data_IF_089429479550
#
_entry.id   IF_089429479550
#
_cell.length_a   1.000
_cell.length_b   1.000
_cell.length_c   1.000
_cell.angle_alpha   90.00
_cell.angle_beta   90.00
_cell.angle_gamma   90.00
#
_symmetry.space_group_name_H-M   'P 1'
#
loop_
_entity.id
_entity.type
_entity.pdbx_description
1 polymer ?
#
# COMPACT_ATOMS: atom_id res chain seq x y z
N UNK A 1 30.31 10.74 -13.49
CA UNK A 1 28.88 10.79 -13.41
C UNK A 1 28.48 9.65 -12.87
N UNK A 2 28.48 10.19 -11.49
CA UNK A 2 28.17 9.06 -10.09
C UNK A 2 26.88 9.20 -10.57
N UNK A 3 25.51 7.84 -10.65
CA UNK A 3 24.14 7.49 -10.36
C UNK A 3 24.10 7.44 -9.02
N UNK A 4 23.75 8.55 -8.35
CA UNK A 4 23.08 8.48 -6.76
C UNK A 4 22.18 7.32 -7.29
N UNK A 5 22.13 6.15 -7.31
CA UNK A 5 20.99 5.66 -6.63
C UNK A 5 20.30 6.03 -5.22
N UNK A 6 19.24 6.23 -5.33
CA UNK A 6 18.23 6.28 -4.08
C UNK A 6 17.97 5.11 -3.93
N UNK A 7 19.03 4.20 -2.98
CA UNK A 7 18.39 3.28 -2.00
C UNK A 7 16.80 3.46 -1.20
N UNK A 8 15.59 3.28 -0.79
CA UNK A 8 14.67 3.31 -0.76
C UNK A 8 15.06 1.91 0.57
N UNK A 9 15.82 2.05 1.65
CA UNK A 9 15.97 1.32 2.71
C UNK A 9 14.84 1.75 3.82
N UNK A 10 13.72 0.89 2.93
CA UNK A 10 12.72 0.61 4.18
C UNK A 10 13.69 -0.44 5.34
N UNK A 11 13.02 0.26 6.18
CA UNK A 11 13.62 -0.09 7.35
C UNK A 11 12.78 -0.97 8.29
N UNK A 12 12.87 -2.04 7.24
CA UNK A 12 12.64 -3.49 7.90
C UNK A 12 13.89 -3.84 9.15
N UNK A 13 13.67 -4.14 9.85
CA UNK A 13 14.38 -4.61 11.57
C UNK A 13 15.29 -6.12 10.67
N UNK A 14 16.61 -5.87 10.18
CA UNK A 14 16.91 -7.34 9.21
C UNK A 14 17.58 -8.26 10.68
N UNK A 15 16.58 -8.72 11.14
CA UNK A 15 16.66 -9.96 12.40
C UNK A 15 17.17 -10.83 11.31
N UNK A 16 18.49 -10.88 11.21
CA UNK A 16 19.31 -11.98 10.69
C UNK A 16 19.37 -13.26 11.87
N UNK A 17 18.30 -13.97 11.68
CA UNK A 17 18.08 -15.02 12.25
C UNK A 17 18.78 -16.27 11.53
N UNK A 18 19.94 -16.53 11.14
CA UNK A 18 20.64 -17.80 10.71
C UNK A 18 20.35 -19.03 11.55
N UNK A 19 19.23 -19.46 11.91
CA UNK A 19 18.31 -20.74 11.96
C UNK A 19 19.27 -21.93 10.99
N UNK A 20 19.84 -22.38 10.90
CA UNK A 20 20.62 -23.83 10.53
C UNK A 20 20.14 -24.58 11.79
N UNK A 21 18.37 -25.50 11.51
CA UNK A 21 18.02 -26.48 11.96
C UNK A 21 16.96 -26.53 11.04
N UNK A 22 16.49 -27.87 10.90
CA UNK A 22 15.44 -28.58 10.30
C UNK A 22 14.71 -29.09 11.13
N UNK A 23 13.64 -28.20 11.61
CA UNK A 23 12.60 -28.66 12.48
C UNK A 23 11.32 -28.45 11.87
N UNK A 24 10.64 -29.60 11.79
CA UNK A 24 9.60 -30.21 11.48
C UNK A 24 8.52 -28.77 11.10
N UNK A 25 8.27 -28.64 10.05
CA UNK A 25 7.42 -27.31 9.82
C UNK A 25 5.73 -27.47 10.42
N UNK A 26 5.36 -26.42 11.93
CA UNK A 26 4.44 -27.36 12.92
C UNK A 26 3.27 -27.24 11.71
N UNK A 27 2.40 -28.43 11.20
CA UNK A 27 1.20 -28.87 10.51
C UNK A 27 0.63 -27.97 10.32
N UNK A 28 0.33 -27.40 9.43
CA UNK A 28 -1.51 -26.80 8.86
C UNK A 28 -1.15 -25.61 8.56
N UNK A 29 -0.31 -24.49 8.76
CA UNK A 29 -0.26 -22.65 8.14
C UNK A 29 -0.43 -23.41 6.63
N UNK A 30 -1.50 -22.94 6.31
CA UNK A 30 -1.34 -22.47 4.53
C UNK A 30 -2.28 -21.13 4.00
N UNK A 31 -1.78 -20.46 3.64
CA UNK A 31 -2.20 -19.33 2.91
C UNK A 31 -3.00 -20.20 1.60
N UNK A 32 -4.08 -20.22 1.74
CA UNK A 32 -5.41 -21.00 1.40
C UNK A 32 -5.61 -20.33 -0.30
N UNK A 33 -5.82 -19.21 -0.23
CA UNK A 33 -6.01 -18.54 -1.60
C UNK A 33 -4.99 -16.75 -1.72
N UNK A 34 -4.82 -16.53 -2.53
CA UNK A 34 -4.66 -14.56 -2.92
C UNK A 34 -5.50 -14.14 -3.70
N UNK A 35 -6.10 -13.67 -4.11
CA UNK A 35 -7.32 -12.91 -5.38
C UNK A 35 -6.63 -11.17 -5.02
N UNK A 36 -6.49 -10.52 -6.28
CA UNK A 36 -6.11 -9.60 -6.48
C UNK A 36 -7.55 -8.84 -7.26
N UNK A 37 -7.94 -7.56 -6.75
CA UNK A 37 -8.94 -7.13 -7.16
C UNK A 37 -9.05 -5.44 -6.91
N UNK A 38 -9.80 -5.02 -8.19
CA UNK A 38 -9.94 -3.55 -8.47
C UNK A 38 -10.98 -2.78 -6.92
N UNK A 39 -11.82 -3.53 -6.30
CA UNK A 39 -11.99 -3.06 -4.96
C UNK A 39 -12.65 -4.61 -4.22
N UNK A 40 -13.38 -4.54 -3.01
CA UNK A 40 -13.35 -5.48 -2.05
C UNK A 40 -14.89 -4.58 -1.41
N UNK A 41 -15.38 -6.04 -1.06
CA UNK A 41 -16.73 -5.63 -0.21
C UNK A 41 -16.42 -6.10 0.90
N UNK A 42 -16.29 -5.66 2.17
CA UNK A 42 -16.25 -6.05 3.41
C UNK A 42 -17.87 -6.23 4.31
N UNK A 43 -17.83 -7.54 4.87
CA UNK A 43 -19.00 -7.53 5.72
C UNK A 43 -19.09 -7.27 7.15
N UNK A 44 -18.20 -6.89 7.66
CA UNK A 44 -17.50 -6.71 9.00
C UNK A 44 -16.65 -5.28 9.57
N UNK A 45 -16.89 -4.76 10.46
CA UNK A 45 -15.93 -3.20 10.79
C UNK A 45 -14.80 -3.81 11.48
N UNK A 46 -14.80 -5.08 12.03
CA UNK A 46 -13.75 -5.54 12.72
C UNK A 46 -12.69 -6.86 12.27
N UNK A 47 -12.52 -7.09 10.62
CA UNK A 47 -11.56 -7.93 10.41
C UNK A 47 -12.23 -9.42 10.89
N UNK A 48 -13.16 -9.87 10.72
CA UNK A 48 -13.98 -11.23 11.26
C UNK A 48 -14.91 -11.62 9.85
N UNK A 49 -15.38 -10.81 9.06
CA UNK A 49 -16.70 -10.63 8.07
C UNK A 49 -15.91 -11.40 7.10
N UNK A 50 -16.54 -11.73 5.60
CA UNK A 50 -15.97 -11.73 4.26
C UNK A 50 -15.77 -10.95 3.72
N UNK A 51 -14.67 -11.14 3.46
CA UNK A 51 -13.92 -10.44 2.41
C UNK A 51 -14.50 -10.57 1.26
N UNK A 52 -15.38 -9.70 0.08
CA UNK A 52 -15.67 -10.48 -0.94
C UNK A 52 -14.74 -9.22 -2.26
N UNK A 53 -14.34 -10.17 -2.99
CA UNK A 53 -13.66 -9.00 -4.04
C UNK A 53 -14.76 -8.85 -4.95
N UNK A 54 -14.28 -7.19 -5.48
CA UNK A 54 -14.69 -6.13 -6.56
C UNK A 54 -14.28 -6.08 -7.70
N UNK A 55 -14.78 -6.99 -8.87
CA UNK A 55 -14.10 -6.83 -10.58
C UNK A 55 -12.68 -7.53 -9.84
N UNK A 56 -12.81 -8.96 -10.19
CA UNK A 56 -10.75 -9.69 -9.70
C UNK A 56 -10.34 -9.55 -10.90
N UNK A 57 -8.65 -9.28 -11.09
CA UNK A 57 -8.36 -9.63 -12.06
C UNK A 57 -6.93 -9.58 -12.10
N UNK A 58 -5.77 -9.36 -12.88
CA UNK A 58 -4.53 -9.42 -12.63
C UNK A 58 -4.05 -7.78 -13.52
N UNK A 59 -4.69 -7.49 -14.11
CA UNK A 59 -4.60 -6.17 -15.28
C UNK A 59 -4.79 -5.05 -14.39
N UNK A 60 -3.94 -3.97 -13.79
CA UNK A 60 -4.15 -2.90 -13.69
C UNK A 60 -3.68 -2.05 -14.04
N UNK A 61 -3.95 -0.85 -14.15
CA UNK A 61 -4.12 0.90 -14.77
C UNK A 61 -3.04 1.62 -13.26
N UNK A 62 -2.67 2.71 -14.05
CA UNK A 62 -1.72 3.19 -12.62
C UNK A 62 -2.58 4.40 -11.82
N UNK A 63 -3.58 4.36 -12.43
CA UNK A 63 -5.17 5.43 -11.41
C UNK A 63 -5.71 4.07 -10.69
N UNK A 64 -5.96 3.16 -10.50
CA UNK A 64 -6.09 1.76 -9.34
C UNK A 64 -5.95 2.00 -8.16
N UNK A 65 -6.63 1.28 -8.14
CA UNK A 65 -6.42 0.91 -6.37
C UNK A 65 -6.14 -0.67 -6.01
N UNK A 66 -5.37 -1.49 -6.04
CA UNK A 66 -5.64 -2.73 -6.37
C UNK A 66 -5.62 -3.57 -5.12
N UNK A 67 -6.63 -4.45 -4.41
CA UNK A 67 -6.77 -5.22 -3.41
C UNK A 67 -6.26 -6.59 -3.20
N UNK A 68 -5.23 -6.82 -2.51
CA UNK A 68 -4.64 -8.26 -2.13
C UNK A 68 -5.95 -9.21 -1.33
N UNK A 69 -6.51 -9.80 -1.67
CA UNK A 69 -7.22 -10.88 -0.80
C UNK A 69 -6.63 -11.92 -0.33
N UNK A 70 -6.28 -11.73 0.76
CA UNK A 70 -5.47 -13.01 1.52
C UNK A 70 -6.23 -13.92 2.14
N UNK A 71 -6.14 -15.18 1.90
CA UNK A 71 -6.96 -16.13 2.70
C UNK A 71 -5.81 -17.05 4.05
N UNK A 72 -5.77 -17.17 4.87
CA UNK A 72 -4.77 -18.01 6.31
C UNK A 72 -5.51 -19.10 6.47
N UNK A 73 -5.26 -20.40 6.33
CA UNK A 73 -5.89 -21.30 7.27
C UNK A 73 -4.89 -22.05 8.24
N UNK A 74 -5.83 -22.33 9.28
CA UNK A 74 -5.22 -22.77 10.44
C UNK A 74 -4.06 -22.61 11.03
N UNK A 75 -3.54 -20.79 10.97
CA UNK A 75 -3.01 -20.54 11.52
C UNK A 75 -3.33 -20.08 13.28
N UNK A 76 -2.05 -19.99 14.11
CA UNK A 76 -2.28 -19.62 15.37
C UNK A 76 -2.64 -17.83 15.69
N UNK A 77 -2.93 -17.41 16.25
CA UNK A 77 -3.25 -16.28 16.77
C UNK A 77 -1.81 -15.38 16.54
N UNK A 78 -1.99 -14.21 16.47
CA UNK A 78 -0.72 -12.98 16.38
C UNK A 78 0.71 -14.22 15.70
N UNK A 79 0.09 -14.58 13.76
CA UNK A 79 1.32 -15.43 13.72
C UNK A 79 1.57 -14.15 12.72
N UNK A 80 3.20 -13.87 12.39
CA UNK A 80 3.21 -12.68 11.30
C UNK A 80 2.93 -13.68 10.14
N UNK A 81 2.55 -12.53 8.83
CA UNK A 81 2.57 -12.78 7.46
C UNK A 81 3.11 -11.35 6.86
N UNK A 82 3.83 -12.17 5.74
CA UNK A 82 4.45 -11.11 5.63
C UNK A 82 3.80 -10.83 3.87
N UNK A 83 3.57 -9.41 3.96
CA UNK A 83 3.66 -9.57 2.21
C UNK A 83 4.59 -8.54 1.50
N UNK A 84 4.53 -8.93 0.53
CA UNK A 84 6.06 -8.45 -0.30
C UNK A 84 5.59 -8.09 -1.58
N UNK A 85 5.42 -7.00 -1.58
CA UNK A 85 5.17 -6.41 -3.81
C UNK A 85 6.92 -6.65 -4.23
N UNK A 86 6.74 -6.81 -5.50
CA UNK A 86 8.25 -7.05 -6.37
C UNK A 86 7.78 -5.99 -7.13
N UNK A 87 8.47 -5.01 -7.50
CA UNK A 87 8.30 -4.28 -8.78
C UNK A 87 9.25 -4.58 -10.16
N UNK A 88 8.70 -4.30 -11.18
CA UNK A 88 9.26 -4.66 -12.72
C UNK A 88 10.78 -4.71 -12.40
N UNK A 89 11.45 -3.60 -11.63
CA UNK A 89 12.91 -3.91 -11.77
C UNK A 89 13.75 -4.82 -10.63
N UNK A 90 13.07 -5.47 -10.19
CA UNK A 90 12.82 -6.59 -8.48
C UNK A 90 13.66 -5.84 -7.51
N UNK A 91 13.27 -4.43 -7.11
CA UNK A 91 13.07 -3.96 -6.22
C UNK A 91 11.77 -4.74 -4.94
N UNK A 92 11.86 -5.16 -3.96
CA UNK A 92 10.99 -5.73 -2.69
C UNK A 92 10.51 -4.72 -1.81
N UNK A 93 9.15 -4.35 -1.84
CA UNK A 93 8.87 -4.16 -0.95
C UNK A 93 8.02 -4.65 0.32
N UNK A 94 7.98 -4.63 1.70
CA UNK A 94 7.20 -5.59 2.59
C UNK A 94 6.90 -5.13 3.76
N UNK A 95 5.77 -5.36 3.97
CA UNK A 95 4.72 -5.36 5.18
C UNK A 95 4.50 -6.39 5.96
N UNK A 96 4.77 -6.20 7.05
CA UNK A 96 3.99 -7.67 8.45
C UNK A 96 3.38 -7.37 8.66
N UNK A 97 2.11 -8.40 8.00
CA UNK A 97 1.07 -8.15 8.89
C UNK A 97 0.75 -9.38 10.17
N UNK A 98 0.04 -9.19 10.81
CA UNK A 98 -0.35 -10.73 11.79
C UNK A 98 -1.66 -10.92 11.69
N UNK A 99 -2.00 -12.27 11.91
CA UNK A 99 -3.62 -13.05 12.54
C UNK A 99 -3.95 -12.29 13.51
N UNK A 100 -5.08 -12.12 13.69
CA UNK A 100 -6.29 -11.39 14.74
C UNK A 100 -5.57 -12.28 15.87
N UNK A 101 -5.29 -11.19 16.87
CA UNK A 101 -5.16 -12.43 18.61
C UNK A 101 -6.41 -12.63 18.64
N UNK A 102 -6.47 -13.50 19.57
CA UNK A 102 -7.56 -14.73 20.26
C UNK A 102 -7.65 -14.55 21.33
N UNK A 103 -8.74 -14.82 22.03
CA UNK A 103 -8.41 -15.23 23.73
C UNK A 103 -8.33 -15.70 24.00
N UNK A 104 -8.60 -17.30 23.43
CA UNK A 104 -8.22 -18.84 23.41
C UNK A 104 -6.70 -19.12 22.89
N UNK A 105 -6.34 -20.40 22.84
CA UNK A 105 -5.49 -20.53 22.63
C UNK A 105 -5.32 -21.43 21.00
N UNK A 106 -6.85 -21.22 20.50
CA UNK A 106 -6.93 -22.28 19.52
C UNK A 106 -6.46 -21.87 18.48
N UNK A 107 -6.63 -22.28 17.11
CA UNK A 107 -5.77 -21.76 15.51
C UNK A 107 -6.88 -21.27 15.39
N UNK A 108 -6.97 -20.09 14.44
CA UNK A 108 -7.72 -19.53 13.39
C UNK A 108 -7.70 -21.02 12.21
N UNK A 109 -9.31 -21.71 12.35
CA UNK A 109 -9.21 -22.25 10.66
C UNK A 109 -9.53 -21.91 9.86
N UNK A 110 -9.88 -20.48 9.46
CA UNK A 110 -9.86 -19.59 8.38
C UNK A 110 -10.03 -18.23 8.93
N UNK A 111 -9.25 -17.63 8.56
CA UNK A 111 -8.99 -16.13 8.87
C UNK A 111 -8.53 -15.20 6.67
N UNK A 112 -9.40 -14.32 7.15
CA UNK A 112 -9.57 -13.74 5.65
C UNK A 112 -9.08 -11.97 5.84
N UNK A 113 -8.18 -11.48 5.24
CA UNK A 113 -8.11 -9.85 5.00
C UNK A 113 -8.03 -9.68 3.67
N UNK A 114 -8.19 -8.16 3.69
CA UNK A 114 -8.07 -7.55 2.54
C UNK A 114 -6.35 -6.64 2.91
N UNK A 115 -5.38 -6.40 1.63
CA UNK A 115 -4.62 -5.29 1.90
C UNK A 115 -4.39 -4.31 0.63
N UNK A 116 -4.85 -3.39 0.97
CA UNK A 116 -5.05 -2.41 -0.45
C UNK A 116 -3.36 -2.34 -0.87
N UNK A 117 -3.02 -2.62 -2.17
CA UNK A 117 -1.51 -1.99 -2.37
C UNK A 117 -1.32 -0.66 -3.42
N UNK A 118 -0.73 -0.05 -2.16
CA UNK A 118 -0.58 1.47 -2.28
C UNK A 118 0.69 1.78 -3.51
N UNK A 119 0.71 1.51 -4.77
CA UNK A 119 1.36 1.96 -5.87
C UNK A 119 0.77 3.88 -6.48
N UNK A 120 -0.35 3.87 -6.25
CA UNK A 120 -0.61 4.98 -6.62
C UNK A 120 -1.03 5.67 -5.70
N UNK A 121 -0.05 7.50 -5.91
CA UNK A 121 0.10 8.35 -4.93
C UNK A 121 1.13 8.23 -4.04
N UNK A 122 2.44 7.27 -4.71
CA UNK A 122 3.44 6.85 -3.97
C UNK A 122 4.78 6.82 -5.72
N UNK A 123 6.19 6.80 -4.97
CA UNK A 123 7.07 6.97 -6.03
C UNK A 123 7.15 5.92 -6.87
N UNK A 124 6.24 4.48 -6.59
CA UNK A 124 5.87 3.13 -7.27
C UNK A 124 4.94 3.61 -8.26
N UNK A 125 4.29 4.25 -8.38
CA UNK A 125 3.35 4.83 -9.65
C UNK A 125 3.65 4.72 -10.71
N UNK A 126 5.18 5.27 -11.27
CA UNK A 126 5.16 5.13 -12.76
C UNK A 126 6.00 4.07 -13.49
N UNK A 127 6.14 2.62 -12.56
CA UNK A 127 6.65 1.95 -12.34
C UNK A 127 6.07 0.54 -13.39
N UNK A 128 5.69 1.15 -14.41
CA UNK A 128 4.69 -0.09 -15.12
C UNK A 128 5.36 -1.32 -15.79
N UNK A 129 4.74 -2.58 -15.65
CA UNK A 129 5.12 -3.59 -15.97
C UNK A 129 4.85 -4.45 -15.08
N UNK A 130 5.30 -6.02 -15.15
CA UNK A 130 4.79 -6.65 -14.74
C UNK A 130 5.34 -6.78 -12.66
N UNK A 131 4.52 -6.93 -12.02
CA UNK A 131 4.49 -7.01 -10.75
C UNK A 131 4.39 -8.41 -9.74
N UNK A 132 5.13 -8.58 -8.92
CA UNK A 132 4.81 -9.66 -8.02
C UNK A 132 4.29 -9.43 -6.49
N UNK A 133 2.96 -9.89 -6.19
CA UNK A 133 2.74 -9.93 -4.72
C UNK A 133 2.90 -11.26 -4.10
N UNK A 134 3.83 -11.33 -3.40
CA UNK A 134 3.71 -12.42 -2.46
C UNK A 134 3.60 -12.45 -1.17
N UNK A 135 3.10 -13.65 -0.61
CA UNK A 135 2.68 -14.13 0.83
C UNK A 135 3.76 -14.87 1.29
N UNK A 136 4.19 -14.45 2.60
CA UNK A 136 5.51 -15.21 3.37
C UNK A 136 5.04 -15.44 4.64
N UNK A 137 5.41 -16.83 4.79
CA UNK A 137 5.30 -17.33 6.33
C UNK A 137 6.17 -17.80 7.10
N UNK A 138 7.06 -17.69 7.65
CA UNK A 138 7.96 -18.28 8.33
C UNK A 138 9.03 -18.05 7.04
N UNK A 139 9.12 -17.08 6.80
CA UNK A 139 10.11 -16.38 6.02
C UNK A 139 9.92 -17.58 4.42
N UNK A 140 9.34 -18.46 3.55
CA UNK A 140 9.47 -19.48 2.82
C UNK A 140 7.57 -18.58 1.88
N UNK A 141 7.93 -18.28 0.71
CA UNK A 141 6.91 -17.98 -0.08
C UNK A 141 6.11 -18.94 0.08
N UNK A 142 4.65 -18.61 0.49
CA UNK A 142 3.36 -19.68 0.26
C UNK A 142 2.65 -19.53 -0.89
N UNK A 143 2.59 -17.73 -1.70
CA UNK A 143 1.71 -17.84 -3.01
C UNK A 143 2.83 -16.56 -3.21
N UNK A 144 2.89 -16.55 -4.94
CA UNK A 144 3.33 -15.59 -5.60
C UNK A 144 2.08 -15.42 -6.97
N UNK A 145 1.43 -14.25 -6.67
CA UNK A 145 0.27 -13.66 -7.71
C UNK A 145 1.04 -12.84 -8.32
N UNK A 146 1.16 -12.89 -9.79
CA UNK A 146 1.60 -12.09 -10.96
C UNK A 146 0.61 -11.17 -11.38
N UNK A 147 0.78 -9.73 -11.32
CA UNK A 147 -0.20 -8.83 -12.10
C UNK A 147 0.43 -7.97 -13.41
N UNK A 148 -0.38 -7.39 -14.13
CA UNK A 148 0.42 -6.20 -14.95
C UNK A 148 0.20 -5.11 -14.05
N UNK A 149 0.91 -3.85 -14.22
CA UNK A 149 0.69 -2.31 -13.73
C UNK A 149 0.96 -1.26 -14.83
N UNK A 150 -0.49 -0.93 -15.48
CA UNK A 150 -0.03 -0.52 -16.88
C UNK A 150 -0.61 1.27 -16.77
N UNK A 151 0.06 1.64 -17.93
CA UNK A 151 -0.47 3.45 -17.96
C UNK A 151 -1.93 3.68 -17.81
N UNK A 152 -2.25 4.28 -16.87
CA UNK A 152 -3.72 5.01 -17.25
C UNK A 152 -3.80 5.77 -18.64
N UNK A 153 -5.29 5.81 -19.01
CA UNK A 153 -6.06 6.81 -20.12
C UNK A 153 -6.64 7.89 -19.71
N UNK A 154 -6.82 8.50 -20.13
CA UNK A 154 -7.64 9.83 -19.50
C UNK A 154 -9.15 9.41 -19.44
N UNK A 155 -9.54 8.31 -20.08
CA UNK A 155 -11.11 7.86 -20.10
C UNK A 155 -11.08 7.38 -18.46
N UNK A 156 -10.06 6.65 -17.90
CA UNK A 156 -8.91 6.38 -16.66
C UNK A 156 -9.96 7.31 -15.52
N UNK A 157 -9.28 8.21 -16.02
CA UNK A 157 -9.37 10.15 -15.21
C UNK A 157 -10.83 10.36 -15.30
N UNK A 158 -11.31 9.83 -16.22
CA UNK A 158 -12.98 10.65 -16.35
C UNK A 158 -13.82 9.89 -15.42
N UNK A 159 -13.87 8.68 -15.15
CA UNK A 159 -14.26 7.44 -14.44
C UNK A 159 -13.91 7.73 -13.15
N UNK A 160 -13.07 8.15 -12.57
CA UNK A 160 -12.88 8.54 -11.61
C UNK A 160 -13.45 10.04 -11.01
N UNK A 161 -13.14 10.43 -11.67
CA UNK A 161 -13.86 11.92 -11.73
C UNK A 161 -15.60 11.79 -11.34
N UNK A 162 -16.10 10.50 -12.15
CA UNK A 162 -17.59 10.88 -12.04
C UNK A 162 -17.84 9.88 -10.67
N UNK A 163 -16.69 8.96 -9.89
CA UNK A 163 -17.31 8.17 -8.63
C UNK A 163 -17.09 9.05 -7.84
N UNK A 164 -16.12 10.29 -7.80
CA UNK A 164 -16.15 11.76 -6.91
C UNK A 164 -17.42 12.40 -6.93
N UNK A 165 -17.82 12.68 -8.25
CA UNK A 165 -18.81 13.27 -8.47
C UNK A 165 -20.06 12.77 -7.91
N UNK A 166 -20.58 11.14 -8.09
CA UNK A 166 -21.19 10.35 -7.07
C UNK A 166 -21.39 9.99 -5.99
N UNK A 167 -19.94 10.41 -5.04
CA UNK A 167 -19.61 10.05 -3.40
C UNK A 167 -19.00 11.34 -3.20
N UNK A 168 -19.65 12.54 -2.96
CA UNK A 168 -18.23 13.60 -3.15
C UNK A 168 -17.73 13.54 -1.22
N UNK A 169 -17.92 12.94 -0.47
CA UNK A 169 -17.93 12.53 0.94
C UNK A 169 -17.04 11.82 1.44
N UNK A 170 -16.65 10.71 0.27
CA UNK A 170 -15.40 9.77 0.43
C UNK A 170 -13.70 10.15 0.01
N UNK A 171 -13.35 10.46 1.38
CA UNK A 171 -11.67 11.20 1.07
C UNK A 171 -11.02 9.79 0.37
N UNK A 172 -11.45 8.99 0.33
CA UNK A 172 -10.33 7.98 -0.66
C UNK A 172 -10.25 8.48 -2.23
N UNK A 173 -11.71 8.40 -2.49
CA UNK A 173 -12.07 8.76 -4.00
C UNK A 173 -11.22 10.41 -4.25
N UNK A 174 -11.24 11.18 -3.46
CA UNK A 174 -10.64 12.51 -3.71
C UNK A 174 -9.39 12.44 -3.53
N UNK A 175 -8.78 11.55 -2.89
CA UNK A 175 -7.50 11.53 -2.90
C UNK A 175 -6.85 10.27 -4.36
N UNK A 176 -7.63 9.47 -4.65
CA UNK A 176 -7.20 8.51 -5.69
C UNK A 176 -7.42 9.48 -7.01
N UNK A 177 -8.43 10.81 -7.25
CA UNK A 177 -8.81 11.59 -8.15
C UNK A 177 -7.71 12.28 -7.94
N UNK A 178 -7.07 13.11 -7.11
CA UNK A 178 -5.80 14.08 -6.99
C UNK A 178 -4.65 13.19 -7.37
N UNK A 179 -4.27 12.01 -6.88
CA UNK A 179 -2.84 11.44 -7.30
C UNK A 179 -3.02 11.30 -9.05
N UNK A 180 -4.30 11.14 -9.37
CA UNK A 180 -4.57 10.46 -10.88
C UNK A 180 -4.46 11.91 -11.60
N UNK A 181 -4.78 13.30 -11.23
CA UNK A 181 -4.47 14.15 -11.89
C UNK A 181 -3.25 14.36 -11.99
N UNK A 182 -2.30 14.46 -10.40
CA UNK A 182 -0.90 14.36 -10.83
C UNK A 182 -0.16 13.83 -11.96
N UNK A 183 -0.73 12.27 -12.16
CA UNK A 183 0.53 11.31 -13.26
C UNK A 183 -0.12 12.37 -14.90
N UNK A 184 -1.37 12.60 -14.74
CA UNK A 184 -1.46 13.54 -15.61
C UNK A 184 -1.35 15.25 -16.08
N UNK A 185 -0.22 15.78 -14.79
CA UNK A 185 0.10 17.13 -14.80
C UNK A 185 -0.80 17.91 -14.50
N UNK A 186 -1.94 17.59 -13.95
CA UNK A 186 -2.87 18.57 -13.66
C UNK A 186 -2.37 18.80 -12.11
N UNK A 187 -1.21 19.44 -12.06
CA UNK A 187 -1.12 19.29 -10.40
C UNK A 187 -2.21 20.58 -9.85
N UNK A 188 -2.48 21.65 -10.26
CA UNK A 188 -3.83 22.73 -9.42
C UNK A 188 -5.00 21.74 -8.83
N UNK A 189 -5.62 21.23 -9.61
CA UNK A 189 -6.36 20.01 -9.45
C UNK A 189 -6.12 19.13 -8.82
N UNK A 190 -5.12 18.32 -8.25
CA UNK A 190 -4.62 17.74 -7.74
C UNK A 190 -4.36 18.00 -6.65
N UNK A 191 -3.63 18.96 -5.95
CA UNK A 191 -3.46 19.70 -4.76
C UNK A 191 -5.32 20.26 -4.35
N UNK A 192 -6.22 20.45 -5.15
CA UNK A 192 -7.19 20.69 -4.98
C UNK A 192 -8.04 19.17 -3.96
N UNK A 193 -8.17 18.42 -4.76
CA UNK A 193 -8.72 16.84 -4.38
C UNK A 193 -7.99 16.35 -3.42
N UNK A 194 -6.57 16.48 -3.21
CA UNK A 194 -6.01 16.69 -2.19
C UNK A 194 -6.39 16.79 -0.66
N UNK A 195 -6.43 18.35 -0.75
CA UNK A 195 -6.74 19.58 0.28
C UNK A 195 -8.04 18.17 0.40
N UNK A 196 -9.34 18.26 -0.55
CA UNK A 196 -10.53 17.61 0.00
C UNK A 196 -10.70 16.35 0.82
N UNK A 197 -9.43 15.37 0.21
CA UNK A 197 -9.26 14.22 0.94
C UNK A 197 -8.78 14.51 2.57
N UNK A 198 -8.11 15.31 2.75
CA UNK A 198 -7.76 15.60 3.97
C UNK A 198 -8.52 16.56 4.99
N UNK A 199 -9.37 17.10 4.39
CA UNK A 199 -10.53 18.06 5.11
C UNK A 199 -11.32 17.07 5.71
N UNK A 200 -11.54 15.81 4.63
CA UNK A 200 -12.65 14.71 5.13
C UNK A 200 -12.10 13.62 6.01
N UNK A 201 -10.88 13.58 5.71
CA UNK A 201 -10.26 12.59 6.97
C UNK A 201 -8.99 12.99 7.12
N UNK A 202 -8.66 13.06 8.29
CA UNK A 202 -7.01 13.88 8.72
C UNK A 202 -6.21 13.06 9.04
N UNK A 203 -6.60 11.68 9.38
CA UNK A 203 -6.08 10.71 10.14
C UNK A 203 -5.43 9.59 9.34
N UNK A 204 -5.34 9.61 7.44
CA UNK A 204 -4.52 9.15 6.74
C UNK A 204 -3.35 9.71 6.25
N UNK A 205 -2.09 9.25 6.66
CA UNK A 205 -0.93 9.68 6.45
C UNK A 205 -0.68 9.81 4.65
N UNK A 206 -1.37 9.24 3.94
CA UNK A 206 -0.86 8.44 2.65
C UNK A 206 -1.89 10.20 1.86
N UNK A 207 -2.34 10.56 1.97
CA UNK A 207 -3.03 11.78 1.71
C UNK A 207 -1.97 13.19 1.68
N UNK A 208 -1.07 13.08 2.79
CA UNK A 208 -0.15 13.93 2.89
C UNK A 208 0.94 13.84 2.12
N UNK A 209 1.56 12.62 2.43
CA UNK A 209 2.30 12.24 1.16
C UNK A 209 2.28 12.73 0.26
N UNK A 210 1.12 12.03 -0.21
CA UNK A 210 0.78 12.20 -2.11
C UNK A 210 0.72 13.67 -2.07
N UNK A 211 0.21 14.38 -1.36
CA UNK A 211 0.41 16.18 -1.43
C UNK A 211 1.84 16.37 -1.61
N UNK A 212 2.52 16.31 -0.68
CA UNK A 212 4.32 16.53 -0.71
C UNK A 212 4.41 16.32 -1.56
N UNK A 213 4.80 15.03 -2.04
CA UNK A 213 5.20 14.53 -3.53
C UNK A 213 4.83 15.72 -4.46
N UNK A 214 3.94 16.12 -4.68
CA UNK A 214 3.52 17.42 -5.60
C UNK A 214 3.90 18.53 -5.38
N UNK A 215 3.69 18.71 -4.37
CA UNK A 215 5.04 20.08 -3.51
C UNK A 215 6.23 19.94 -3.90
N UNK A 216 6.78 18.73 -4.10
CA UNK A 216 8.20 18.40 -3.99
C UNK A 216 8.59 18.82 -5.09
N UNK A 217 8.00 17.92 -6.11
CA UNK A 217 7.94 18.24 -8.11
C UNK A 217 7.90 19.72 -8.55
N UNK A 218 7.11 20.52 -7.85
CA UNK A 218 6.97 22.02 -8.32
C UNK A 218 8.46 22.73 -7.37
N UNK A 219 8.98 22.05 -6.77
CA UNK A 219 9.86 23.11 -6.25
C UNK A 219 9.65 23.61 -4.59
N UNK A 220 8.47 23.72 -4.38
CA UNK A 220 7.58 24.12 -3.19
C UNK A 220 8.03 23.09 -1.85
N UNK A 221 9.49 23.47 -1.78
CA UNK A 221 10.27 22.83 -0.49
C UNK A 221 9.69 23.38 1.00
N UNK A 222 8.99 23.85 0.98
CA UNK A 222 8.41 24.42 3.06
C UNK A 222 7.21 23.74 2.65
N UNK A 223 6.24 23.96 1.89
CA UNK A 223 5.46 22.95 1.35
C UNK A 223 5.10 21.67 1.56
N UNK A 224 6.18 21.27 0.88
CA UNK A 224 6.55 19.69 1.06
C UNK A 224 6.66 18.90 2.13
N UNK A 225 8.12 19.77 3.04
CA UNK A 225 7.89 19.87 4.03
C UNK A 225 7.22 19.15 5.42
N UNK A 226 5.87 20.65 4.93
CA UNK A 226 4.75 20.78 6.09
C UNK A 226 4.07 19.36 5.82
N UNK A 227 3.64 18.77 4.42
CA UNK A 227 3.04 17.99 4.51
C UNK A 227 3.67 16.09 4.87
N UNK A 228 4.85 16.20 4.46
CA UNK A 228 5.95 14.80 5.35
C UNK A 228 5.54 14.84 6.59
N UNK A 229 5.67 16.45 7.14
CA UNK A 229 6.09 16.20 8.48
C UNK A 229 4.80 15.71 9.11
N UNK A 230 3.57 16.23 8.76
CA UNK A 230 2.38 15.69 9.11
C UNK A 230 2.16 14.51 8.59
N UNK A 231 2.16 14.07 8.03
CA UNK A 231 2.11 12.89 7.10
C UNK A 231 2.68 12.10 8.85
N UNK A 232 4.09 11.93 9.20
CA UNK A 232 5.13 11.90 10.28
C UNK A 232 4.18 11.57 11.60
N UNK A 233 2.94 12.50 11.85
CA UNK A 233 2.28 12.77 13.06
C UNK A 233 1.05 12.01 13.47
N UNK A 234 0.96 11.49 12.01
CA UNK A 234 -0.37 10.11 11.72
C UNK A 234 0.15 9.09 11.74
N UNK A 235 -0.50 8.25 13.21
CA UNK A 235 -0.31 6.83 13.71
C UNK A 235 -1.56 6.29 13.78
N UNK A 236 -2.01 5.23 13.36
CA UNK A 236 -3.18 4.00 13.55
C UNK A 236 -3.64 3.66 12.59
N UNK A 237 -3.03 3.32 11.68
CA UNK A 237 -2.74 2.47 10.41
C UNK A 237 -2.32 1.28 10.31
N UNK A 238 -2.49 0.54 9.86
CA UNK A 238 -1.35 -1.00 9.56
C UNK A 238 -0.33 -0.67 8.40
N UNK A 239 -0.24 0.29 7.75
CA UNK A 239 0.74 0.69 7.05
C UNK A 239 1.29 1.78 7.70
N UNK A 240 1.31 2.27 9.03
CA UNK A 240 2.29 3.45 9.47
C UNK A 240 4.09 3.12 9.06
N UNK A 241 4.19 1.99 9.05
CA UNK A 241 5.86 1.73 9.39
C UNK A 241 5.97 2.15 8.08
N UNK A 242 5.35 1.84 6.84
CA UNK A 242 6.07 2.15 5.22
C UNK A 242 5.22 3.54 5.40
N UNK A 243 4.37 4.30 5.43
CA UNK A 243 4.35 5.62 5.65
C UNK A 243 4.96 6.55 6.16
N UNK A 244 5.55 6.32 7.50
CA UNK A 244 6.72 6.80 8.06
C UNK A 244 7.80 6.77 7.25
N UNK A 245 8.56 5.49 6.95
CA UNK A 245 9.56 5.37 6.09
C UNK A 245 9.59 6.35 4.56
N UNK A 246 8.73 6.67 4.29
CA UNK A 246 8.36 7.23 3.23
C UNK A 246 8.14 8.74 3.19
N UNK A 247 7.55 8.96 4.18
CA UNK A 247 7.72 10.51 4.24
C UNK A 247 8.89 11.26 5.26
N UNK A 248 9.48 10.08 6.35
CA UNK A 248 10.59 10.40 6.89
C UNK A 248 12.26 10.59 5.33
N UNK A 249 12.37 10.15 4.46
CA UNK A 249 12.99 9.85 3.27
C UNK A 249 12.88 10.92 2.90
N UNK A 250 11.41 11.38 2.20
CA UNK A 250 11.15 12.62 1.82
C UNK A 250 11.96 13.69 2.46
N UNK A 251 11.42 14.11 4.10
CA UNK A 251 12.26 15.14 5.01
C UNK A 251 13.55 15.03 4.45
N UNK A 252 14.40 13.85 5.09
CA UNK A 252 15.58 13.89 4.68
C UNK A 252 16.28 14.52 3.36
N UNK A 253 15.74 14.02 2.43
CA UNK A 253 16.38 14.17 1.04
C UNK A 253 16.26 16.02 1.25
N UNK A 254 14.94 16.67 1.49
CA UNK A 254 14.78 18.02 1.42
C UNK A 254 15.49 18.62 2.14
N UNK A 255 15.52 17.99 3.16
CA UNK A 255 16.87 18.58 4.43
C UNK A 255 18.05 18.79 3.64
N UNK A 256 18.97 17.91 3.13
CA UNK A 256 20.07 17.74 2.40
C UNK A 256 20.01 18.40 1.19
N UNK A 257 19.37 18.77 0.39
CA UNK A 257 19.07 19.30 -0.28
C UNK A 257 19.16 21.09 -0.72
N UNK A 258 20.32 21.50 0.60
CA UNK A 258 19.88 23.12 0.41
C UNK A 258 21.08 23.65 -0.46
#
# INVERSE_FOLDING_TARGET
>A
MRRSGVEILLAAAVVLAVAAGGGAQPAGIHVGSVVLAHGVKQTSVFGQGDVTPLDSGTNFVTTDLPYAIVKVTSAPADTPVLLRLIDPTGVAYSIEARTPKRRDTKPWQSFQFAAPLYILGTDLESRTGTWHFQVLMNNQIQNDTVFEWQPASALTLGNIKSAVDASPLQADLHWRYGAALALFNHDADAISQLKNAIQLDQKYALYHITLGRIYERQGRKADALNEFQAALGIHGSFYDPVFQSWAQEHVNHLKASR
#
